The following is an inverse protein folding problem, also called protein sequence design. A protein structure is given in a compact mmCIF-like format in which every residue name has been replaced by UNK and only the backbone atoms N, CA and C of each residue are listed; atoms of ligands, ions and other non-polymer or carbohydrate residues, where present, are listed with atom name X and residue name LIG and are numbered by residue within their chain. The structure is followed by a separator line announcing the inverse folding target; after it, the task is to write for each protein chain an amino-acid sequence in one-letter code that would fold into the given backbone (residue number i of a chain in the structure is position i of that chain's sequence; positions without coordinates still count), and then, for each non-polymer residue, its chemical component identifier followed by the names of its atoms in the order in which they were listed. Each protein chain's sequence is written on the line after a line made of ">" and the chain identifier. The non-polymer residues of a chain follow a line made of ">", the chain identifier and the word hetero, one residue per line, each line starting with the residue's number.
data_IF_387693011505
#
_entry.id   IF_387693011505
#
_cell.length_a   1.000
_cell.length_b   1.000
_cell.length_c   1.000
_cell.angle_alpha   90.00
_cell.angle_beta   90.00
_cell.angle_gamma   90.00
#
_symmetry.space_group_name_H-M   'P 1'
#
loop_
_entity.id
_entity.type
_entity.pdbx_description
1 polymer ?
#
# COMPACT_ATOMS: atom_id res chain seq x y z
N UNK A 1 -5.73 -3.78 10.12
CA UNK A 1 -6.82 -3.21 9.52
C UNK A 1 -6.09 -1.64 9.46
N UNK A 2 -6.37 -0.58 8.26
CA UNK A 2 -5.82 0.60 8.16
C UNK A 2 -6.68 1.80 9.40
N UNK A 3 -7.46 1.53 9.99
CA UNK A 3 -8.61 2.35 10.55
C UNK A 3 -7.47 3.06 11.93
N UNK A 4 -6.75 2.21 12.78
CA UNK A 4 -5.99 2.33 13.86
C UNK A 4 -5.42 3.91 14.09
N UNK A 5 -4.22 3.99 12.73
CA UNK A 5 -4.09 5.32 12.86
C UNK A 5 -4.47 6.87 12.53
N UNK A 6 -5.71 6.92 11.97
CA UNK A 6 -6.34 7.68 12.04
C UNK A 6 -7.30 8.74 13.23
N UNK A 7 -6.64 8.16 14.06
CA UNK A 7 -7.35 8.73 15.71
C UNK A 7 -6.16 9.40 16.41
N UNK A 8 -6.37 10.40 17.54
CA UNK A 8 -5.58 11.09 18.17
C UNK A 8 -4.62 10.11 19.24
N UNK A 9 -5.59 8.68 19.05
CA UNK A 9 -4.37 7.53 20.04
C UNK A 9 -3.92 6.79 19.28
N UNK A 10 -3.53 7.61 17.83
CA UNK A 10 -2.50 6.44 17.17
C UNK A 10 -1.30 6.12 17.97
N UNK A 11 -0.77 7.56 18.47
CA UNK A 11 0.53 7.44 18.80
C UNK A 11 0.69 6.59 19.99
N UNK A 12 -0.16 7.00 20.98
CA UNK A 12 -0.16 5.83 21.96
C UNK A 12 -0.13 4.23 21.65
N UNK A 13 -1.10 3.81 20.27
CA UNK A 13 -0.82 2.57 19.99
C UNK A 13 0.60 2.27 19.56
N UNK A 14 1.45 3.02 19.14
CA UNK A 14 2.56 3.10 18.28
C UNK A 14 3.66 2.80 19.70
N UNK A 15 4.30 4.01 19.95
CA UNK A 15 4.58 3.73 21.56
C UNK A 15 4.25 3.70 22.54
N UNK A 16 2.88 3.26 22.86
CA UNK A 16 2.40 3.29 24.45
C UNK A 16 1.94 4.38 24.38
N UNK A 17 1.72 4.68 25.99
CA UNK A 17 0.22 5.53 26.63
C UNK A 17 1.20 6.40 27.37
N UNK A 18 1.13 7.77 27.79
CA UNK A 18 1.84 8.55 28.85
C UNK A 18 1.38 8.10 29.81
N UNK A 19 2.84 8.65 31.20
CA UNK A 19 2.02 8.21 32.11
C UNK A 19 0.80 8.48 32.82
N UNK A 20 0.30 8.05 33.62
CA UNK A 20 -1.05 8.72 33.88
C UNK A 20 -2.58 8.21 33.01
N UNK A 21 -2.03 7.54 32.04
CA UNK A 21 -3.56 7.35 30.90
C UNK A 21 -3.66 5.83 31.12
N UNK A 22 -4.68 5.72 30.75
CA UNK A 22 -5.25 4.45 30.45
C UNK A 22 -4.71 3.60 29.43
N UNK A 23 -3.71 2.24 29.96
CA UNK A 23 -3.17 1.73 28.84
C UNK A 23 -1.49 1.91 29.13
N UNK A 24 -0.82 2.72 30.00
CA UNK A 24 0.67 3.01 29.87
C UNK A 24 1.24 1.35 30.39
N UNK A 25 0.62 0.51 31.02
CA UNK A 25 1.17 -0.60 31.24
C UNK A 25 1.48 -1.81 30.34
N UNK A 26 0.53 -1.44 28.87
CA UNK A 26 0.18 -2.01 28.19
C UNK A 26 1.75 -2.23 27.40
N UNK A 27 2.73 -0.76 27.07
CA UNK A 27 3.57 -0.59 26.24
C UNK A 27 3.25 0.04 24.85
N UNK A 28 3.77 0.00 23.83
CA UNK A 28 3.63 0.38 22.13
C UNK A 28 3.59 -0.62 21.71
N UNK A 29 2.47 -0.97 20.59
CA UNK A 29 2.33 -2.53 19.81
C UNK A 29 3.26 -2.58 19.03
N UNK A 30 3.87 -1.17 18.33
CA UNK A 30 5.46 -1.01 17.34
C UNK A 30 6.36 -1.20 17.88
N UNK A 31 6.76 -0.42 19.61
CA UNK A 31 8.02 -0.30 19.45
C UNK A 31 8.50 -1.98 20.49
N UNK A 32 6.84 -2.84 20.98
CA UNK A 32 7.17 -4.08 21.66
C UNK A 32 7.46 -5.05 20.65
N UNK A 33 6.89 -5.06 19.35
CA UNK A 33 7.39 -5.78 17.93
C UNK A 33 8.81 -5.56 17.61
N UNK A 34 8.75 -4.15 17.34
CA UNK A 34 10.80 -4.10 16.88
C UNK A 34 11.61 -4.34 18.06
N UNK A 35 10.88 -4.43 19.45
CA UNK A 35 12.32 -4.30 20.55
C UNK A 35 12.29 -6.31 20.39
N UNK A 36 11.34 -6.72 19.92
CA UNK A 36 11.11 -8.30 20.17
C UNK A 36 11.98 -8.86 18.76
N UNK A 37 11.49 -8.05 17.97
CA UNK A 37 11.82 -8.76 16.28
C UNK A 37 12.52 -7.68 15.43
N UNK A 38 13.76 -6.94 15.91
CA UNK A 38 14.43 -6.24 15.42
C UNK A 38 14.98 -6.08 13.83
N UNK A 39 15.20 -7.47 13.11
CA UNK A 39 14.94 -7.60 11.58
C UNK A 39 13.85 -8.03 11.18
N UNK A 40 12.74 -6.52 11.04
CA UNK A 40 11.36 -6.91 10.78
C UNK A 40 10.99 -5.61 9.74
N UNK A 41 10.44 -5.85 8.66
CA UNK A 41 9.54 -5.22 7.76
C UNK A 41 8.54 -4.32 8.33
N UNK A 42 8.42 -3.09 8.32
CA UNK A 42 6.86 -2.82 8.81
C UNK A 42 6.30 -1.91 7.29
N UNK A 43 4.78 -2.11 6.83
CA UNK A 43 4.08 -1.46 6.82
C UNK A 43 3.35 -0.32 6.77
N UNK A 44 4.22 0.86 6.45
CA UNK A 44 1.93 1.83 6.72
C UNK A 44 1.60 1.61 5.70
N UNK A 45 0.47 1.48 5.41
CA UNK A 45 -0.44 1.76 4.67
C UNK A 45 -1.64 2.89 4.82
N UNK A 46 -1.31 3.67 3.49
CA UNK A 46 -2.11 4.62 3.32
C UNK A 46 -1.84 5.96 4.54
N UNK A 47 -0.69 6.09 4.47
CA UNK A 47 0.45 7.06 5.16
C UNK A 47 -0.32 8.63 5.39
N UNK A 48 -1.27 8.97 4.40
CA UNK A 48 -1.55 10.48 3.82
C UNK A 48 -2.89 10.18 5.15
N UNK A 49 -3.53 9.63 5.62
CA UNK A 49 -4.66 9.45 6.15
C UNK A 49 -4.15 9.37 7.85
N UNK A 50 -2.91 9.28 8.14
CA UNK A 50 -2.51 9.43 9.40
C UNK A 50 -2.40 10.74 10.14
N UNK A 51 -2.79 9.82 11.66
CA UNK A 51 -2.50 11.59 12.54
C UNK A 51 -1.44 12.44 12.21
N UNK A 52 -1.19 14.11 12.05
CA UNK A 52 -0.29 14.34 12.03
C UNK A 52 0.82 14.28 13.27
N UNK A 53 0.97 13.59 14.59
CA UNK A 53 2.05 13.29 15.42
C UNK A 53 2.36 11.84 15.06
N UNK A 54 1.63 11.06 14.32
CA UNK A 54 2.30 9.73 13.31
C UNK A 54 3.68 9.82 12.67
N UNK A 55 3.79 11.31 11.86
CA UNK A 55 4.67 11.74 10.90
C UNK A 55 5.56 12.37 11.94
N UNK A 56 5.79 12.93 13.03
CA UNK A 56 6.64 13.35 13.89
C UNK A 56 7.29 12.28 14.69
N UNK A 57 7.09 10.85 14.91
CA UNK A 57 7.46 9.36 15.39
C UNK A 57 7.94 9.05 13.91
N UNK A 58 7.86 9.15 13.15
CA UNK A 58 8.64 8.33 12.02
C UNK A 58 9.69 9.33 10.95
N UNK A 59 9.51 10.66 11.47
CA UNK A 59 10.74 11.51 11.15
C UNK A 59 11.71 11.20 12.49
N UNK A 60 11.10 10.75 13.56
CA UNK A 60 12.40 10.35 14.62
C UNK A 60 13.01 9.22 14.53
N UNK A 61 12.21 7.96 13.56
CA UNK A 61 12.58 6.70 13.39
C UNK A 61 13.81 6.92 12.19
N UNK A 62 13.28 7.98 10.88
CA UNK A 62 14.30 7.89 9.87
C UNK A 62 14.97 8.62 10.14
N UNK A 63 15.39 10.11 10.89
CA UNK A 63 16.67 10.42 11.69
C UNK A 63 17.61 9.73 12.36
N UNK A 64 17.04 9.68 13.51
CA UNK A 64 17.71 8.70 14.57
C UNK A 64 18.25 7.36 14.53
N UNK A 65 17.17 6.39 13.57
CA UNK A 65 17.04 5.01 13.55
C UNK A 65 16.73 4.53 14.91
N UNK A 66 16.00 5.28 15.78
CA UNK A 66 15.81 4.86 17.03
C UNK A 66 14.25 5.88 17.63
N UNK A 67 13.78 5.72 18.79
CA UNK A 67 12.74 6.13 19.70
C UNK A 67 12.56 5.36 20.83
N UNK A 68 12.41 6.55 21.37
CA UNK A 68 11.72 6.57 23.45
C UNK A 68 10.49 6.66 23.48
N UNK A 69 10.10 4.97 23.92
CA UNK A 69 8.86 4.66 24.18
C UNK A 69 8.18 5.23 25.33
N UNK A 70 6.86 5.12 25.78
CA UNK A 70 6.53 5.58 26.76
C UNK A 70 6.54 5.25 28.54
N UNK A 71 7.34 4.05 27.99
CA UNK A 71 8.15 3.38 29.49
C UNK A 71 9.72 3.84 29.68
N UNK A 72 9.93 5.09 28.84
CA UNK A 72 11.21 5.30 28.68
C UNK A 72 12.17 4.12 28.02
N UNK A 73 11.83 3.59 27.30
CA UNK A 73 12.75 2.52 27.02
C UNK A 73 13.14 2.65 25.32
N UNK A 74 14.26 2.71 25.02
CA UNK A 74 15.21 2.85 23.80
C UNK A 74 14.95 1.64 22.46
N UNK A 75 14.09 2.01 21.70
CA UNK A 75 13.84 0.98 20.43
C UNK A 75 14.31 1.55 18.86
N UNK A 76 15.51 0.54 18.79
CA UNK A 76 15.98 0.65 17.81
C UNK A 76 15.58 -0.13 16.73
N UNK A 77 15.10 0.97 15.47
CA UNK A 77 14.64 0.52 14.08
C UNK A 77 15.79 0.04 13.40
N UNK A 78 17.31 0.90 13.34
CA UNK A 78 18.34 0.82 12.36
C UNK A 78 18.12 -0.65 11.36
N UNK A 79 17.55 -1.69 11.61
CA UNK A 79 17.52 -3.10 11.18
C UNK A 79 16.34 -3.10 10.92
N UNK A 80 15.34 -2.15 10.42
CA UNK A 80 14.12 -2.32 10.02
C UNK A 80 13.85 -1.99 8.73
N UNK A 81 12.65 -2.30 7.86
CA UNK A 81 12.81 -1.80 6.85
C UNK A 81 11.14 -1.18 6.56
N UNK A 82 10.89 0.33 6.18
CA UNK A 82 9.62 0.69 6.44
C UNK A 82 9.50 1.33 5.04
N UNK A 83 8.42 0.48 4.80
CA UNK A 83 7.77 0.77 3.61
C UNK A 83 5.77 1.63 4.08
N UNK A 84 5.82 2.33 3.33
CA UNK A 84 4.79 3.60 3.43
C UNK A 84 3.70 3.63 1.96
N UNK A 85 2.58 3.07 2.01
CA UNK A 85 2.02 3.27 1.00
C UNK A 85 1.07 4.49 0.84
N UNK A 86 1.13 5.26 -0.50
CA UNK A 86 0.19 6.72 -0.13
C UNK A 86 -0.64 6.57 -1.39
N UNK A 87 -1.95 7.12 -1.66
CA UNK A 87 -2.93 7.36 -2.84
C UNK A 87 -2.97 8.61 -3.41
N UNK A 88 -1.84 9.64 -2.79
CA UNK A 88 -1.38 10.62 -3.44
C UNK A 88 -0.87 10.70 -4.66
N UNK A 89 -1.57 11.91 -5.40
CA UNK A 89 -1.74 11.84 -6.89
C UNK A 89 -2.43 10.51 -7.68
N UNK A 90 -3.44 10.08 -7.21
CA UNK A 90 -4.15 8.73 -8.04
C UNK A 90 -5.11 9.14 -9.29
N UNK A 91 -5.60 10.56 -8.76
CA UNK A 91 -5.83 11.53 -9.82
C UNK A 91 -5.46 11.91 -10.88
N UNK A 92 -4.17 11.96 -11.16
CA UNK A 92 -2.91 12.22 -11.56
C UNK A 92 -2.77 11.31 -12.71
N UNK A 93 -2.77 9.66 -11.96
CA UNK A 93 -2.16 8.63 -12.58
C UNK A 93 -3.95 8.05 -13.68
N UNK A 94 -4.50 8.47 -13.12
CA UNK A 94 -6.34 8.15 -13.67
C UNK A 94 -6.75 9.11 -15.25
N UNK A 95 -6.35 10.46 -15.04
CA UNK A 95 -6.92 11.30 -16.19
C UNK A 95 -6.02 12.00 -16.48
N UNK A 96 -4.73 11.60 -17.16
CA UNK A 96 -3.53 12.40 -18.00
C UNK A 96 -4.54 13.04 -19.31
N UNK A 97 -6.04 13.30 -19.68
CA UNK A 97 -6.75 13.81 -20.42
C UNK A 97 -6.94 15.26 -20.42
N UNK A 98 -7.09 16.04 -19.32
CA UNK A 98 -7.17 16.99 -18.52
C UNK A 98 -6.19 17.81 -18.61
N UNK A 99 -4.96 17.61 -18.71
CA UNK A 99 -4.11 18.91 -19.29
C UNK A 99 -3.36 18.64 -20.92
N UNK A 100 -4.84 19.21 -21.78
CA UNK A 100 -5.04 19.70 -22.95
C UNK A 100 -3.80 19.62 -23.98
N UNK A 101 -2.87 19.05 -24.35
CA UNK A 101 -2.76 19.04 -25.93
C UNK A 101 -2.26 17.33 -26.19
N UNK A 102 -3.26 17.54 -27.69
CA UNK A 102 -2.97 16.06 -28.59
C UNK A 102 -1.90 16.01 -28.96
N UNK A 103 -0.38 15.56 -28.50
CA UNK A 103 0.85 15.19 -29.08
C UNK A 103 1.07 13.52 -29.04
N UNK A 104 1.13 13.22 -30.04
CA UNK A 104 1.58 11.99 -30.23
C UNK A 104 3.05 11.87 -29.52
N UNK A 105 3.30 11.66 -28.42
CA UNK A 105 4.51 11.67 -27.34
C UNK A 105 4.86 9.80 -27.28
N UNK A 106 6.30 9.80 -26.98
CA UNK A 106 6.84 8.25 -26.84
C UNK A 106 6.32 8.04 -25.12
N UNK A 107 5.40 7.04 -25.10
CA UNK A 107 5.51 6.55 -23.71
C UNK A 107 6.25 6.52 -22.37
N UNK A 108 7.62 6.90 -22.87
CA UNK A 108 8.70 7.02 -21.83
C UNK A 108 8.50 8.64 -21.15
N UNK A 109 8.50 9.84 -22.58
CA UNK A 109 7.80 10.92 -21.95
C UNK A 109 6.36 11.22 -21.45
N UNK A 110 5.30 10.59 -21.65
CA UNK A 110 4.03 10.20 -21.02
C UNK A 110 4.50 9.56 -19.65
N UNK A 111 5.05 9.14 -19.25
CA UNK A 111 5.41 8.53 -18.10
C UNK A 111 6.05 9.28 -16.90
N UNK A 112 7.10 10.08 -17.46
CA UNK A 112 7.36 11.52 -16.62
C UNK A 112 6.51 12.17 -16.47
N UNK A 113 6.17 12.98 -17.18
CA UNK A 113 5.24 13.72 -17.34
C UNK A 113 3.71 13.04 -15.76
N UNK A 114 3.59 12.06 -15.79
CA UNK A 114 2.83 11.53 -15.09
C UNK A 114 3.72 11.27 -13.83
N UNK A 115 4.78 10.79 -13.47
CA UNK A 115 5.64 10.82 -12.41
C UNK A 115 5.73 12.16 -11.83
N UNK A 116 5.61 13.16 -12.65
CA UNK A 116 6.12 14.32 -11.98
C UNK A 116 4.91 15.03 -11.12
N UNK A 117 3.81 14.95 -12.46
CA UNK A 117 2.69 15.32 -11.55
C UNK A 117 2.20 14.55 -10.38
N UNK A 118 2.15 13.62 -9.98
CA UNK A 118 2.20 12.59 -8.74
C UNK A 118 3.09 13.23 -7.60
N UNK A 119 4.09 13.44 -8.05
CA UNK A 119 5.25 14.23 -7.47
C UNK A 119 4.84 15.98 -6.78
N UNK A 120 4.32 16.33 -7.75
CA UNK A 120 3.77 17.42 -6.99
C UNK A 120 2.68 17.31 -5.99
N UNK A 121 1.92 16.50 -6.28
CA UNK A 121 0.86 16.37 -5.01
C UNK A 121 1.54 15.88 -4.23
N UNK A 122 2.41 15.04 -4.27
CA UNK A 122 3.02 14.35 -3.00
C UNK A 122 3.97 15.42 -2.38
N UNK A 123 4.04 16.61 -2.33
CA UNK A 123 4.46 17.60 -1.95
C UNK A 123 3.77 18.62 -1.67
N UNK A 124 2.65 18.60 -1.79
CA UNK A 124 1.57 19.31 -1.44
C UNK A 124 1.24 18.34 -0.09
N UNK A 125 1.24 17.27 0.15
CA UNK A 125 0.50 16.18 1.38
C UNK A 125 1.66 16.33 2.48
N UNK A 126 2.52 15.88 1.72
CA UNK A 126 3.44 15.65 2.80
C UNK A 126 4.72 16.30 2.86
N UNK A 127 5.29 17.04 4.20
CA UNK A 127 6.54 18.32 4.51
C UNK A 127 7.37 17.60 4.02
N UNK A 128 8.14 19.00 3.38
CA UNK A 128 9.38 18.52 2.59
C UNK A 128 10.36 17.82 3.69
N UNK A 129 10.58 18.25 4.60
CA UNK A 129 11.62 17.63 5.87
C UNK A 129 11.47 15.80 5.63
N UNK A 130 10.33 14.97 5.63
CA UNK A 130 9.40 14.01 5.45
C UNK A 130 10.21 13.34 4.26
N UNK A 131 9.73 14.06 3.32
CA UNK A 131 10.16 13.56 1.63
C UNK A 131 11.66 13.39 1.39
N UNK A 132 12.59 14.35 2.42
CA UNK A 132 13.75 14.21 2.33
C UNK A 132 14.29 13.07 2.98
N UNK A 133 13.49 12.45 3.40
CA UNK A 133 14.26 11.17 4.41
C UNK A 133 13.96 9.96 4.01
N UNK A 134 13.10 9.88 2.96
CA UNK A 134 12.54 8.74 2.00
C UNK A 134 13.75 8.24 1.46
N UNK A 135 14.32 7.33 1.30
CA UNK A 135 15.63 6.92 0.34
C UNK A 135 14.89 6.47 -0.61
N UNK A 136 13.67 6.33 -1.03
CA UNK A 136 12.87 5.97 -2.38
C UNK A 136 11.81 6.19 -2.54
N UNK A 137 11.70 7.11 -3.93
CA UNK A 137 9.68 6.92 -3.65
C UNK A 137 9.31 6.27 -5.02
N UNK A 138 8.77 5.00 -5.20
CA UNK A 138 7.83 4.62 -6.61
C UNK A 138 6.54 4.90 -7.09
N UNK A 139 6.42 5.14 -8.40
CA UNK A 139 5.65 5.66 -8.52
C UNK A 139 4.74 4.91 -9.52
N UNK A 140 3.59 4.13 -9.01
CA UNK A 140 3.55 3.01 -9.99
C UNK A 140 1.92 3.92 -10.91
N UNK A 141 2.30 3.16 -12.16
CA UNK A 141 1.47 3.37 -13.25
C UNK A 141 -0.18 2.86 -13.26
N UNK A 142 -0.98 3.12 -13.66
CA UNK A 142 -2.30 2.65 -14.09
C UNK A 142 -2.08 0.88 -14.81
N UNK A 143 -2.37 0.32 -14.78
CA UNK A 143 -2.59 -1.23 -15.12
C UNK A 143 -3.34 -1.34 -16.71
N UNK A 144 -2.28 -1.20 -17.63
CA UNK A 144 -3.08 -1.60 -19.01
C UNK A 144 -3.30 -2.82 -19.28
N UNK A 145 -3.84 -3.13 -20.34
CA UNK A 145 -4.80 -4.65 -20.44
C UNK A 145 -3.58 -5.61 -20.84
N UNK A 146 -2.69 -5.48 -20.97
CA UNK A 146 -1.81 -6.44 -20.65
C UNK A 146 -1.23 -7.11 -19.62
N UNK A 147 -1.40 -5.89 -18.76
CA UNK A 147 -0.84 -6.20 -17.29
C UNK A 147 -2.17 -7.31 -16.68
N UNK A 148 -3.23 -6.43 -16.96
CA UNK A 148 -4.79 -7.05 -16.28
C UNK A 148 -4.84 -8.85 -16.75
N UNK A 149 -4.37 -8.91 -17.82
CA UNK A 149 -4.61 -10.40 -18.89
C UNK A 149 -3.80 -11.58 -17.98
N UNK A 150 -2.59 -11.22 -17.66
CA UNK A 150 -1.21 -11.67 -16.75
C UNK A 150 -1.58 -11.55 -15.28
N UNK A 151 -2.54 -10.60 -14.98
CA UNK A 151 -2.62 -10.79 -13.16
C UNK A 151 -4.14 -11.95 -13.18
N UNK A 152 -5.33 -11.89 -14.46
CA UNK A 152 -6.18 -12.79 -14.38
C UNK A 152 -5.74 -14.14 -14.52
N UNK A 153 -4.36 -14.21 -15.41
CA UNK A 153 -3.81 -15.92 -15.17
C UNK A 153 -3.34 -16.15 -14.54
N UNK A 154 -2.74 -15.43 -13.43
CA UNK A 154 -2.15 -15.80 -12.02
C UNK A 154 -2.87 -16.38 -11.20
N UNK A 155 -4.14 -15.47 -11.46
CA UNK A 155 -5.26 -15.80 -9.81
C UNK A 155 -5.90 -16.92 -10.48
N UNK A 156 -6.00 -17.12 -11.35
CA UNK A 156 -6.42 -18.12 -12.37
C UNK A 156 -6.10 -19.82 -11.84
N UNK A 157 -4.32 -19.37 -12.10
CA UNK A 157 -3.57 -20.34 -12.09
C UNK A 157 -3.95 -21.03 -9.90
N UNK A 158 -3.71 -19.66 -9.38
CA UNK A 158 -3.59 -19.85 -7.84
C UNK A 158 -4.76 -20.65 -7.45
N UNK A 159 -6.41 -20.23 -8.02
CA UNK A 159 -7.22 -20.69 -7.90
C UNK A 159 -7.17 -22.19 -7.96
N UNK A 160 -6.72 -22.57 -9.37
CA UNK A 160 -7.20 -24.28 -9.83
C UNK A 160 -5.91 -24.96 -8.38
N UNK A 161 -4.47 -24.38 -8.24
CA UNK A 161 -3.97 -24.49 -7.16
C UNK A 161 -4.63 -25.15 -6.03
N UNK A 162 -5.23 -23.90 -5.94
CA UNK A 162 -6.22 -24.19 -4.32
C UNK A 162 -7.30 -25.13 -4.12
N UNK A 163 -8.28 -25.36 -5.61
CA UNK A 163 -9.04 -26.67 -5.38
C UNK A 163 -8.17 -28.07 -5.51
N UNK A 164 -7.25 -27.62 -6.18
CA UNK A 164 -6.59 -29.18 -6.13
C UNK A 164 -6.53 -29.55 -4.99
N UNK A 165 -6.04 -28.72 -4.19
CA UNK A 165 -5.19 -29.12 -2.93
C UNK A 165 -6.11 -29.38 -1.90
N UNK A 166 -7.23 -28.24 -1.48
CA UNK A 166 -8.38 -28.56 -0.76
C UNK A 166 -9.62 -29.35 -1.06
N UNK A 167 -10.28 -30.00 -2.25
CA UNK A 167 -11.15 -30.00 -2.94
C UNK A 167 -10.97 -31.75 -3.78
N UNK A 168 -9.44 -32.16 -3.89
CA UNK A 168 -8.80 -32.59 -4.66
C UNK A 168 -9.57 -32.68 -6.40
N UNK A 169 -10.17 -31.92 -6.81
CA UNK A 169 -10.79 -31.28 -8.15
C UNK A 169 -9.81 -30.80 -9.03
N UNK A 170 -9.30 -31.28 -9.95
CA UNK A 170 -8.64 -30.73 -11.49
C UNK A 170 -9.63 -29.92 -11.80
N UNK A 171 -9.60 -28.94 -11.93
CA UNK A 171 -10.51 -27.73 -13.03
C UNK A 171 -9.33 -27.28 -14.02
N UNK A 172 -9.85 -26.93 -15.11
CA UNK A 172 -8.95 -26.36 -16.39
C UNK A 172 -9.80 -25.47 -16.34
N UNK A 173 -9.10 -24.34 -16.51
CA UNK A 173 -10.13 -23.00 -17.28
C UNK A 173 -9.33 -22.33 -18.66
N UNK A 174 -10.56 -22.54 -19.32
CA UNK A 174 -10.26 -22.00 -20.67
C UNK A 174 -9.76 -20.43 -20.94
N UNK A 175 -9.65 -20.46 -21.94
CA UNK A 175 -8.84 -19.05 -22.34
C UNK A 175 -9.90 -17.98 -22.39
N UNK A 176 -11.24 -19.03 -22.66
CA UNK A 176 -12.73 -17.89 -22.95
C UNK A 176 -13.20 -17.44 -21.38
N UNK A 177 -13.03 -18.48 -20.50
CA UNK A 177 -13.13 -18.12 -19.30
C UNK A 177 -12.17 -16.81 -18.57
N UNK A 178 -11.24 -16.96 -18.91
CA UNK A 178 -10.36 -15.80 -18.23
C UNK A 178 -10.37 -14.44 -19.04
N UNK A 179 -10.52 -14.80 -20.33
CA UNK A 179 -11.12 -13.64 -20.71
C UNK A 179 -12.60 -12.75 -20.64
N UNK A 180 -13.26 -13.46 -20.21
CA UNK A 180 -14.20 -13.15 -19.89
C UNK A 180 -14.25 -12.07 -17.98
N UNK A 181 -12.79 -13.09 -17.28
CA UNK A 181 -12.95 -12.62 -15.83
C UNK A 181 -12.67 -11.13 -16.24
N UNK A 182 -11.42 -10.87 -17.07
CA UNK A 182 -11.29 -10.08 -17.60
C UNK A 182 -11.84 -8.65 -18.18
N UNK A 183 -12.83 -9.14 -18.55
CA UNK A 183 -13.86 -8.19 -19.28
C UNK A 183 -14.66 -7.59 -17.94
N UNK A 184 -14.85 -8.53 -16.99
CA UNK A 184 -15.67 -7.84 -16.32
C UNK A 184 -15.17 -7.41 -15.13
N UNK A 185 -13.90 -7.78 -14.90
CA UNK A 185 -13.44 -7.00 -14.41
C UNK A 185 -12.67 -5.41 -14.76
N UNK A 186 -12.44 -5.17 -15.86
CA UNK A 186 -12.11 -3.65 -16.42
C UNK A 186 -12.54 -2.98 -16.27
N UNK A 187 -12.22 -2.24 -15.11
CA UNK A 187 -12.41 -0.86 -14.41
C UNK A 187 -10.59 -0.01 -13.96
N UNK A 188 -10.68 0.41 -15.06
CA UNK A 188 -9.10 1.35 -15.08
C UNK A 188 -8.86 2.00 -13.92
N UNK A 189 -10.22 2.01 -13.10
CA UNK A 189 -9.85 3.18 -12.09
C UNK A 189 -9.57 2.96 -10.44
N UNK A 190 -10.41 1.63 -10.31
CA UNK A 190 -10.20 0.40 -9.00
C UNK A 190 -8.86 -0.37 -9.75
N UNK A 191 -8.07 -0.33 -10.45
CA UNK A 191 -7.09 -1.13 -10.76
C UNK A 191 -7.20 -2.88 -10.77
N UNK A 192 -6.63 -3.55 -10.20
CA UNK A 192 -6.91 -5.12 -9.75
C UNK A 192 -8.11 -5.46 -9.16
N UNK A 193 -8.23 -4.80 -8.29
CA UNK A 193 -9.72 -5.31 -6.95
C UNK A 193 -10.50 -5.99 -8.24
N UNK A 194 -11.06 -5.00 -8.87
CA UNK A 194 -12.56 -5.99 -9.33
C UNK A 194 -12.23 -7.03 -10.12
N UNK A 195 -11.11 -7.28 -10.35
CA UNK A 195 -10.62 -8.60 -11.02
C UNK A 195 -10.89 -9.61 -9.72
N UNK A 196 -10.52 -9.57 -8.88
CA UNK A 196 -10.69 -10.57 -7.68
C UNK A 196 -12.58 -10.78 -7.31
N UNK A 197 -12.70 -9.72 -7.24
CA UNK A 197 -14.83 -10.16 -7.24
C UNK A 197 -15.15 -10.38 -9.05
N UNK A 198 -14.51 -10.22 -9.56
CA UNK A 198 -15.21 -10.82 -10.57
C UNK A 198 -14.55 -12.46 -10.69
N UNK A 199 -13.69 -12.79 -10.46
CA UNK A 199 -13.16 -14.28 -10.05
C UNK A 199 -14.20 -15.19 -9.20
N UNK A 200 -14.57 -14.36 -7.78
CA UNK A 200 -15.16 -14.94 -7.23
C UNK A 200 -16.66 -15.27 -7.48
N UNK A 201 -17.22 -14.16 -8.01
CA UNK A 201 -18.75 -14.20 -8.98
C UNK A 201 -19.06 -15.31 -9.99
N UNK A 202 -17.71 -15.65 -10.83
CA UNK A 202 -17.84 -15.89 -12.13
C UNK A 202 -17.10 -17.84 -12.04
N UNK A 203 -16.22 -17.85 -10.92
CA UNK A 203 -15.74 -18.73 -10.53
C UNK A 203 -16.38 -19.41 -8.95
N UNK A 204 -15.65 -18.71 -8.12
CA UNK A 204 -15.68 -19.35 -6.97
C UNK A 204 -17.05 -19.73 -6.10
N UNK A 205 -17.89 -18.76 -6.36
CA UNK A 205 -19.37 -18.81 -6.30
C UNK A 205 -20.28 -20.40 -6.60
N UNK A 206 -19.38 -20.34 -7.70
CA UNK A 206 -19.93 -21.69 -8.97
C UNK A 206 -19.61 -23.30 -8.44
N UNK A 207 -18.74 -23.18 -7.29
CA UNK A 207 -18.22 -24.47 -7.07
C UNK A 207 -18.44 -24.66 -5.73
#
# INVERSE_FOLDING_TARGET
>A
SSDLYMEKHSVAKMIGSPPGYVGHDEGGQLSDKVRTHPYSVILFDEIEKAHPDVFNILLQVLDDGRITDSQGRVVDFSNTVIIMTSNAGAKAIVDPKKLGFAVKEDKADDYKRMKQNVMDEVKMIFRPEFLNRIDEIIVFHALGEEHLKKIVSLMCREFTKRVKTQLDISLTLRDSAKKRIAEKGKDTKYGARPLRRAMQTELEDKL
#
